data_IF_421358504236
#
_entry.id   IF_421358504236
#
_cell.length_a   1.000
_cell.length_b   1.000
_cell.length_c   1.000
_cell.angle_alpha   90.00
_cell.angle_beta   90.00
_cell.angle_gamma   90.00
#
_symmetry.space_group_name_H-M   'P 1'
#
loop_
_entity.id
_entity.type
_entity.pdbx_description
1 polymer ?
#
# COMPACT_ATOMS: atom_id res chain seq x y z
N UNK A 1 16.88 -8.90 10.48
CA UNK A 1 16.77 -7.47 10.59
C UNK A 1 16.55 -7.23 9.11
N UNK A 2 17.68 -7.42 8.71
CA UNK A 2 17.97 -7.09 7.00
C UNK A 2 16.80 -8.70 6.22
N UNK A 3 16.35 -9.36 6.25
CA UNK A 3 15.39 -10.55 5.74
C UNK A 3 13.94 -10.00 5.99
N UNK A 4 13.68 -9.32 7.09
CA UNK A 4 12.21 -8.68 7.13
C UNK A 4 12.43 -6.57 6.22
N UNK A 5 12.92 -6.15 5.60
CA UNK A 5 13.43 -4.94 5.33
C UNK A 5 12.47 -5.76 3.56
N UNK A 6 13.61 -6.35 2.81
CA UNK A 6 13.27 -7.18 2.11
C UNK A 6 12.47 -7.66 1.47
N UNK A 7 11.60 -8.65 2.23
CA UNK A 7 10.27 -8.92 2.32
C UNK A 7 9.04 -7.72 2.42
N UNK A 8 9.85 -6.63 2.97
CA UNK A 8 8.52 -5.79 3.67
C UNK A 8 8.37 -5.10 1.68
N UNK A 9 9.42 -4.50 1.33
CA UNK A 9 9.90 -3.87 -0.40
C UNK A 9 8.85 -5.02 -1.16
N UNK A 10 9.20 -5.91 -1.53
CA UNK A 10 8.69 -6.96 -1.98
C UNK A 10 7.15 -7.06 -1.80
N UNK A 11 6.58 -7.10 -1.00
CA UNK A 11 5.14 -7.05 -0.06
C UNK A 11 4.38 -5.52 -0.60
N UNK A 12 4.85 -4.66 -0.26
CA UNK A 12 4.90 -3.21 -0.56
C UNK A 12 4.52 -3.41 -2.02
N UNK A 13 5.44 -3.72 -2.85
CA UNK A 13 5.92 -3.50 -4.24
C UNK A 13 4.42 -4.14 -5.18
N UNK A 14 4.15 -5.89 -4.83
CA UNK A 14 2.66 -5.97 -4.78
C UNK A 14 1.85 -5.39 -4.65
N UNK A 15 1.81 -5.16 -3.18
CA UNK A 15 0.53 -4.37 -2.94
C UNK A 15 0.21 -3.27 -3.41
N UNK A 16 1.20 -1.93 -3.82
CA UNK A 16 0.79 -0.89 -4.52
C UNK A 16 0.87 -1.47 -6.22
N UNK A 17 1.13 -2.37 -6.18
CA UNK A 17 0.59 -2.41 -8.32
C UNK A 17 -0.88 -3.27 -7.85
N UNK A 18 -1.56 -3.95 -7.15
CA UNK A 18 -2.81 -4.80 -6.85
C UNK A 18 -3.60 -3.23 -6.76
N UNK A 19 -3.18 -2.19 -5.81
CA UNK A 19 -3.81 -1.24 -5.67
C UNK A 19 -3.80 -0.52 -6.90
N UNK A 20 -3.03 -0.28 -7.69
CA UNK A 20 -3.35 0.77 -8.89
C UNK A 20 -3.76 0.25 -9.96
N UNK A 21 -3.46 -1.24 -9.67
CA UNK A 21 -4.85 -2.01 -10.50
C UNK A 21 -6.20 -1.98 -10.45
N UNK A 22 -6.91 -2.14 -8.94
CA UNK A 22 -7.76 -1.90 -8.50
C UNK A 22 -8.64 -0.41 -8.64
N UNK A 23 -7.55 0.70 -8.85
CA UNK A 23 -7.73 1.97 -9.48
C UNK A 23 -7.74 2.36 -10.61
N UNK A 24 -7.52 1.83 -11.15
CA UNK A 24 -7.68 1.94 -12.83
C UNK A 24 -6.72 2.90 -13.02
N UNK A 25 -5.09 2.91 -12.06
CA UNK A 25 -4.27 3.97 -12.36
C UNK A 25 -3.21 3.22 -12.78
N UNK A 26 -2.80 1.54 -13.17
CA UNK A 26 -1.58 0.84 -13.95
C UNK A 26 -1.22 1.34 -15.19
N UNK A 27 -2.07 1.96 -15.96
CA UNK A 27 -1.85 2.78 -17.32
C UNK A 27 -0.64 3.92 -17.07
N UNK A 28 -0.85 4.45 -15.70
CA UNK A 28 -0.17 6.08 -15.79
C UNK A 28 0.88 5.78 -14.06
N UNK A 29 1.28 4.50 -14.16
CA UNK A 29 1.67 3.91 -12.79
C UNK A 29 3.19 3.06 -13.26
N UNK A 30 4.20 3.34 -13.54
CA UNK A 30 5.05 2.67 -13.57
C UNK A 30 5.82 2.05 -12.28
N UNK A 31 6.56 0.75 -12.78
CA UNK A 31 7.07 0.21 -11.38
C UNK A 31 7.70 1.08 -10.17
N UNK A 32 8.49 1.75 -10.23
CA UNK A 32 8.90 2.57 -8.94
C UNK A 32 7.59 3.24 -8.18
N UNK A 33 6.51 3.90 -8.89
CA UNK A 33 5.67 4.13 -8.79
C UNK A 33 4.73 3.76 -7.66
N UNK A 34 4.54 2.54 -8.02
CA UNK A 34 3.67 1.30 -7.35
C UNK A 34 4.53 0.92 -6.15
N UNK A 35 6.02 0.71 -6.19
CA UNK A 35 6.72 0.51 -5.06
C UNK A 35 6.44 1.62 -3.73
N UNK A 36 6.52 2.88 -4.11
CA UNK A 36 6.73 3.99 -3.61
C UNK A 36 5.51 3.76 -2.87
N UNK A 37 3.96 3.86 -3.50
CA UNK A 37 2.58 3.71 -2.99
C UNK A 37 2.29 2.91 -2.14
N UNK A 38 2.93 1.52 -2.73
CA UNK A 38 3.10 0.00 -1.54
C UNK A 38 3.54 0.48 -0.24
N UNK A 39 4.77 0.83 -0.47
CA UNK A 39 6.02 1.26 0.89
C UNK A 39 4.88 1.92 1.82
N UNK A 40 4.36 3.55 1.43
CA UNK A 40 3.58 4.37 2.12
C UNK A 40 2.09 3.95 2.23
N UNK A 41 1.54 3.30 1.27
CA UNK A 41 0.23 2.43 1.65
C UNK A 41 0.37 1.77 2.85
N UNK A 42 1.60 1.27 2.87
CA UNK A 42 1.44 -0.15 3.84
C UNK A 42 1.42 0.54 5.66
N UNK A 43 2.47 1.66 5.55
CA UNK A 43 2.46 2.58 6.82
C UNK A 43 1.32 2.84 6.98
N UNK A 44 0.07 3.54 6.01
CA UNK A 44 -1.06 4.16 5.96
C UNK A 44 -1.92 2.80 6.59
N UNK A 45 -1.88 2.01 6.22
CA UNK A 45 -2.94 0.97 6.51
C UNK A 45 -2.53 0.25 8.07
N UNK A 46 -1.36 0.24 8.05
CA UNK A 46 -0.88 -0.18 9.39
C UNK A 46 -1.41 0.70 10.49
N UNK A 47 -1.63 1.74 10.42
CA UNK A 47 -1.43 2.82 11.54
C UNK A 47 -3.56 2.85 11.12
N UNK A 48 -4.32 3.25 10.37
CA UNK A 48 -5.61 3.07 9.81
C UNK A 48 -5.96 1.57 10.86
N UNK A 49 -5.45 0.53 10.41
CA UNK A 49 -5.92 -1.19 11.23
C UNK A 49 -5.82 -0.64 12.64
N UNK A 50 -4.54 -0.50 13.23
CA UNK A 50 -4.13 -0.21 14.76
C UNK A 50 -5.21 0.92 15.25
N UNK A 51 -6.28 2.07 14.64
CA UNK A 51 -6.71 2.79 15.29
C UNK A 51 -7.71 2.44 15.26
N UNK A 52 -8.52 0.91 14.32
CA UNK A 52 -9.86 0.22 14.83
C UNK A 52 -9.84 -0.49 15.67
N UNK A 53 -8.59 -0.98 16.58
CA UNK A 53 -8.12 -2.01 17.53
C UNK A 53 -7.74 -3.21 17.03
N UNK A 54 -7.43 -3.25 15.48
CA UNK A 54 -6.93 -4.25 14.50
C UNK A 54 -5.56 -4.71 14.55
N UNK A 55 -4.66 -5.71 14.51
CA UNK A 55 -3.76 -5.57 14.36
C UNK A 55 -3.32 -5.15 12.47
N UNK A 56 -2.62 -4.09 12.52
CA UNK A 56 -1.99 -3.48 11.36
C UNK A 56 -0.74 -4.03 10.78
N UNK A 57 0.33 -4.73 11.47
CA UNK A 57 0.91 -5.37 11.04
C UNK A 57 1.26 -6.40 11.78
N UNK A 58 1.52 -7.70 11.13
CA UNK A 58 1.69 -9.00 12.03
C UNK A 58 3.19 -9.54 11.42
N UNK A 59 3.81 -9.13 10.65
CA UNK A 59 5.01 -9.81 9.35
C UNK A 59 4.77 -10.20 8.08
N UNK A 60 5.69 -11.11 7.70
CA UNK A 60 4.94 -11.76 5.91
C UNK A 60 4.14 -12.88 6.44
N UNK A 61 3.04 -12.42 5.95
CA UNK A 61 1.24 -13.04 5.84
C UNK A 61 0.52 -12.31 4.90
N UNK A 62 -0.63 -13.14 4.92
CA UNK A 62 -1.34 -12.63 3.79
C UNK A 62 -2.28 -11.64 4.52
N UNK A 63 -2.70 -11.54 6.04
CA UNK A 63 -2.99 -10.04 6.54
C UNK A 63 -2.09 -8.80 6.11
N UNK A 64 -0.75 -9.10 6.33
CA UNK A 64 -0.51 -7.64 6.09
C UNK A 64 0.01 -7.15 4.44
N UNK A 65 0.03 -8.28 4.07
CA UNK A 65 -0.43 -7.92 2.32
C UNK A 65 -1.87 -7.31 2.25
N UNK A 66 -2.83 -7.72 2.79
CA UNK A 66 -4.18 -6.86 2.97
C UNK A 66 -4.18 -5.85 3.32
N UNK A 67 -3.45 -5.33 4.08
CA UNK A 67 -3.68 -4.36 4.87
C UNK A 67 -2.94 -3.16 4.27
N UNK A 68 -1.96 -3.60 3.74
CA UNK A 68 -0.74 -3.11 2.85
C UNK A 68 -1.58 -2.49 1.61
N UNK A 69 -2.62 -3.27 1.07
CA UNK A 69 -3.20 -3.26 -0.47
C UNK A 69 -4.56 -1.90 -0.07
N UNK A 70 -4.85 -2.29 1.11
CA UNK A 70 -6.46 -0.95 1.63
C UNK A 70 -5.29 0.07 2.34
N UNK A 71 -4.34 0.04 2.30
CA UNK A 71 -3.69 1.48 2.92
C UNK A 71 -3.58 1.99 1.69
N UNK A 72 -2.34 1.45 0.53
CA UNK A 72 -2.17 1.68 -0.61
C UNK A 72 -3.72 2.44 -1.91
N UNK A 73 -4.65 0.86 -1.62
CA UNK A 73 -6.08 1.94 -2.18
C UNK A 73 -6.36 3.38 -1.75
N UNK A 74 -6.02 3.81 -0.13
CA UNK A 74 -6.50 4.59 0.53
C UNK A 74 -5.76 6.07 0.04
N UNK A 75 -4.48 5.45 -0.04
CA UNK A 75 -3.47 6.48 -0.28
C UNK A 75 -3.76 6.91 -1.76
N UNK A 76 -3.78 6.01 -2.93
CA UNK A 76 -4.20 6.45 -4.40
C UNK A 76 -5.45 6.93 -4.62
N UNK A 77 -6.93 6.71 -3.83
CA UNK A 77 -8.08 7.59 -3.98
C UNK A 77 -7.49 8.90 -3.40
N UNK A 78 -6.44 9.28 -2.25
CA UNK A 78 -6.67 10.50 -1.86
C UNK A 78 -5.66 11.38 -2.83
N UNK A 79 -5.54 10.65 -3.03
CA UNK A 79 -4.15 11.39 -4.70
C UNK A 79 -4.95 11.66 -5.15
N UNK A 80 -5.92 10.75 -5.67
CA UNK A 80 -6.85 11.13 -6.98
C UNK A 80 -8.00 12.28 -6.74
N UNK A 81 -8.34 11.98 -5.63
CA UNK A 81 -9.52 13.33 -5.36
C UNK A 81 -8.80 14.96 -5.50
N UNK A 82 -7.24 14.78 -4.85
CA UNK A 82 -6.59 16.23 -4.30
C UNK A 82 -6.17 16.10 -5.93
N UNK A 83 -5.78 15.72 -6.89
CA UNK A 83 -5.23 15.91 -8.49
C UNK A 83 -6.29 16.30 -8.83
N UNK A 84 -8.06 15.82 -8.78
CA UNK A 84 -9.20 16.35 -9.46
C UNK A 84 -9.06 17.85 -9.00
N UNK A 85 -9.21 18.38 -7.79
CA UNK A 85 -9.60 19.58 -7.24
C UNK A 85 -8.11 20.54 -6.94
N UNK A 86 -7.39 20.61 -7.83
CA UNK A 86 -6.53 21.43 -8.32
C UNK A 86 -6.83 21.58 -9.66
#
# INVERSE_FOLDING_TARGET
MLINIILWIILGAVAGWIASMLMKRDAQMGALANIVVGIIGALLGGFLFNLVGLPGDTGFNIWTLFVAIIGAVVLLFLIGVFRRAV
#
